data_IF_072397957025
#
_entry.id   IF_072397957025
#
_cell.length_a   1.000
_cell.length_b   1.000
_cell.length_c   1.000
_cell.angle_alpha   90.00
_cell.angle_beta   90.00
_cell.angle_gamma   90.00
#
_symmetry.space_group_name_H-M   'P 1'
#
loop_
_entity.id
_entity.type
_entity.pdbx_description
1 polymer ?
2 non-polymer ?
3 water ?
#
# COMPACT_ATOMS: atom_id res chain seq x y z
N UNK A 7 11.81 -17.82 -41.95
CA UNK A 7 11.11 -18.50 -40.85
C UNK A 7 12.05 -19.43 -40.09
N UNK A 8 12.11 -19.23 -38.78
CA UNK A 8 13.01 -20.01 -37.94
C UNK A 8 12.46 -21.43 -37.75
N UNK A 9 13.37 -22.35 -37.44
CA UNK A 9 13.02 -23.73 -37.17
C UNK A 9 12.82 -23.88 -35.66
N UNK A 10 11.56 -23.79 -35.23
CA UNK A 10 11.22 -23.87 -33.82
C UNK A 10 11.15 -25.32 -33.37
N UNK A 11 11.29 -25.57 -32.07
CA UNK A 11 11.05 -26.92 -31.55
C UNK A 11 9.59 -27.31 -31.68
N UNK A 12 9.34 -28.60 -31.52
CA UNK A 12 7.98 -29.10 -31.58
C UNK A 12 7.16 -28.49 -30.44
N UNK A 13 5.89 -28.12 -30.69
CA UNK A 13 5.05 -27.63 -29.58
C UNK A 13 4.78 -28.70 -28.53
N UNK A 14 5.04 -29.98 -28.82
CA UNK A 14 4.78 -31.01 -27.82
C UNK A 14 5.86 -31.04 -26.75
N UNK A 15 7.06 -30.56 -27.06
CA UNK A 15 8.17 -30.54 -26.10
C UNK A 15 8.51 -29.14 -25.65
N UNK A 16 7.88 -28.11 -26.21
CA UNK A 16 8.09 -26.71 -25.82
C UNK A 16 6.80 -25.97 -26.17
N UNK A 17 5.81 -26.11 -25.29
CA UNK A 17 4.44 -25.65 -25.54
C UNK A 17 4.31 -24.14 -25.63
N UNK A 18 5.41 -23.38 -25.50
CA UNK A 18 5.34 -21.95 -25.70
C UNK A 18 5.28 -21.57 -27.18
N UNK A 19 5.53 -22.51 -28.08
CA UNK A 19 5.40 -22.25 -29.52
C UNK A 19 4.20 -23.01 -30.05
N UNK A 20 3.02 -22.72 -29.50
CA UNK A 20 1.75 -23.26 -29.98
C UNK A 20 1.09 -22.20 -30.86
N UNK A 21 0.52 -22.64 -31.98
CA UNK A 21 -0.13 -21.73 -32.92
C UNK A 21 -1.16 -20.87 -32.21
N UNK A 22 -0.93 -19.56 -32.20
CA UNK A 22 -1.84 -18.62 -31.53
C UNK A 22 -3.22 -18.67 -32.15
N UNK A 23 -4.15 -19.34 -31.47
CA UNK A 23 -5.52 -19.47 -31.92
C UNK A 23 -6.44 -18.65 -31.01
N UNK A 24 -7.74 -18.90 -31.11
CA UNK A 24 -8.72 -18.24 -30.26
C UNK A 24 -8.95 -18.96 -28.94
N UNK A 25 -8.58 -20.24 -28.85
CA UNK A 25 -8.76 -21.03 -27.65
C UNK A 25 -7.60 -20.91 -26.68
N UNK A 26 -6.66 -20.00 -26.93
CA UNK A 26 -5.53 -19.82 -26.02
C UNK A 26 -5.14 -18.38 -25.76
N UNK A 27 -5.61 -17.40 -26.55
CA UNK A 27 -5.23 -16.00 -26.35
C UNK A 27 -6.26 -15.13 -27.06
N UNK A 28 -6.55 -13.97 -26.47
CA UNK A 28 -7.44 -12.98 -27.05
C UNK A 28 -6.80 -11.62 -26.89
N UNK A 29 -6.80 -10.83 -27.96
CA UNK A 29 -6.17 -9.52 -27.99
C UNK A 29 -7.21 -8.41 -27.84
N UNK A 30 -6.72 -7.22 -27.48
CA UNK A 30 -7.54 -6.03 -27.30
C UNK A 30 -8.67 -6.27 -26.30
N UNK A 39 2.10 -2.49 -30.92
CA UNK A 39 2.23 -3.57 -29.94
C UNK A 39 0.86 -3.99 -29.43
N UNK A 40 0.55 -5.27 -29.54
CA UNK A 40 -0.79 -5.74 -29.17
C UNK A 40 -1.02 -5.71 -27.67
N UNK A 41 -2.23 -5.35 -27.28
CA UNK A 41 -2.64 -5.34 -25.88
C UNK A 41 -3.28 -6.69 -25.55
N UNK A 42 -2.84 -7.30 -24.45
CA UNK A 42 -3.29 -8.63 -24.07
C UNK A 42 -4.58 -8.50 -23.28
N UNK A 43 -5.68 -9.02 -23.85
CA UNK A 43 -6.96 -9.03 -23.15
C UNK A 43 -7.11 -10.26 -22.27
N UNK A 44 -6.65 -11.41 -22.74
CA UNK A 44 -6.74 -12.64 -21.96
C UNK A 44 -6.05 -13.77 -22.67
N UNK A 45 -5.96 -14.90 -21.97
CA UNK A 45 -5.33 -16.08 -22.53
C UNK A 45 -4.82 -16.98 -21.43
N UNK A 46 -4.38 -18.17 -21.86
CA UNK A 46 -3.84 -19.13 -20.91
C UNK A 46 -2.55 -18.61 -20.29
N UNK A 47 -2.19 -19.20 -19.14
CA UNK A 47 -0.98 -18.77 -18.44
C UNK A 47 0.25 -19.08 -19.28
N UNK A 48 0.18 -20.10 -20.13
CA UNK A 48 1.29 -20.41 -21.02
C UNK A 48 1.47 -19.31 -22.07
N UNK A 49 0.35 -18.79 -22.59
CA UNK A 49 0.44 -17.71 -23.56
C UNK A 49 0.84 -16.39 -22.91
N UNK A 50 0.45 -16.18 -21.64
CA UNK A 50 0.86 -14.97 -20.94
C UNK A 50 2.37 -14.95 -20.70
N UNK A 51 2.95 -16.12 -20.39
CA UNK A 51 4.39 -16.19 -20.17
C UNK A 51 5.14 -15.90 -21.47
N UNK A 52 4.65 -16.44 -22.60
CA UNK A 52 5.29 -16.17 -23.88
C UNK A 52 5.24 -14.69 -24.22
N UNK A 53 4.09 -14.05 -23.99
CA UNK A 53 3.98 -12.62 -24.24
C UNK A 53 4.80 -11.80 -23.25
N UNK A 54 4.93 -12.30 -22.01
CA UNK A 54 5.77 -11.62 -21.04
C UNK A 54 7.24 -11.64 -21.46
N UNK A 55 7.66 -12.69 -22.14
CA UNK A 55 9.04 -12.87 -22.59
C UNK A 55 9.11 -12.95 -24.11
N UNK A 56 8.29 -12.14 -24.79
CA UNK A 56 8.28 -12.14 -26.25
C UNK A 56 9.52 -11.46 -26.79
N UNK A 57 10.12 -12.07 -27.82
CA UNK A 57 11.39 -11.59 -28.34
C UNK A 57 11.24 -10.45 -29.33
N UNK A 58 10.07 -10.30 -29.96
CA UNK A 58 9.90 -9.31 -31.01
C UNK A 58 9.75 -7.88 -30.49
N UNK A 59 9.42 -7.72 -29.21
CA UNK A 59 9.25 -6.38 -28.64
C UNK A 59 9.44 -6.47 -27.13
N UNK A 60 9.59 -5.30 -26.52
CA UNK A 60 9.74 -5.16 -25.06
C UNK A 60 8.65 -4.21 -24.56
N UNK A 61 7.73 -4.74 -23.75
CA UNK A 61 6.64 -3.96 -23.18
C UNK A 61 6.83 -3.88 -21.67
N UNK A 62 7.51 -2.84 -21.16
CA UNK A 62 7.65 -2.71 -19.71
C UNK A 62 6.33 -2.51 -19.00
N UNK A 63 5.33 -1.96 -19.70
CA UNK A 63 4.00 -1.81 -19.10
C UNK A 63 3.35 -3.16 -18.86
N UNK A 64 3.69 -4.17 -19.67
CA UNK A 64 3.14 -5.50 -19.48
C UNK A 64 3.90 -6.29 -18.42
N UNK A 65 5.19 -6.00 -18.25
CA UNK A 65 5.97 -6.69 -17.22
C UNK A 65 5.62 -6.14 -15.84
N UNK A 66 5.43 -4.83 -15.72
CA UNK A 66 5.08 -4.25 -14.44
C UNK A 66 3.69 -4.71 -14.00
N UNK A 67 2.73 -4.75 -14.93
CA UNK A 67 1.38 -5.16 -14.58
C UNK A 67 1.31 -6.64 -14.23
N UNK A 68 2.04 -7.47 -14.98
CA UNK A 68 2.02 -8.91 -14.71
C UNK A 68 2.54 -9.23 -13.32
N UNK A 69 3.75 -8.76 -13.00
CA UNK A 69 4.36 -9.06 -11.71
C UNK A 69 3.55 -8.48 -10.55
N UNK A 70 2.75 -7.44 -10.80
CA UNK A 70 1.92 -6.86 -9.74
C UNK A 70 0.67 -7.69 -9.48
N UNK A 71 0.11 -8.32 -10.51
CA UNK A 71 -1.19 -8.95 -10.40
C UNK A 71 -1.19 -10.45 -10.69
N UNK A 72 -0.02 -11.07 -10.90
CA UNK A 72 -0.01 -12.48 -11.31
C UNK A 72 -0.49 -13.42 -10.21
N UNK A 73 -0.42 -12.99 -8.94
CA UNK A 73 -0.80 -13.87 -7.84
C UNK A 73 -2.30 -14.17 -7.80
N UNK A 74 -3.10 -13.46 -8.59
CA UNK A 74 -4.53 -13.74 -8.68
C UNK A 74 -4.85 -14.88 -9.65
N UNK A 75 -3.84 -15.41 -10.35
CA UNK A 75 -4.08 -16.54 -11.24
C UNK A 75 -2.90 -17.49 -11.34
N UNK A 76 -1.84 -17.30 -10.55
CA UNK A 76 -0.66 -18.15 -10.63
C UNK A 76 0.13 -18.02 -9.34
N UNK A 77 0.59 -19.16 -8.83
CA UNK A 77 1.40 -19.17 -7.62
C UNK A 77 2.83 -18.72 -7.93
N UNK A 78 3.53 -18.12 -6.95
CA UNK A 78 4.93 -17.72 -7.19
C UNK A 78 5.82 -18.87 -7.60
N UNK A 79 5.65 -20.04 -6.98
CA UNK A 79 6.44 -21.21 -7.37
C UNK A 79 6.10 -21.65 -8.80
N UNK A 80 4.82 -21.52 -9.18
CA UNK A 80 4.41 -21.90 -10.52
C UNK A 80 4.96 -20.94 -11.56
N UNK A 81 5.03 -19.64 -11.24
CA UNK A 81 5.57 -18.67 -12.17
C UNK A 81 7.05 -18.92 -12.43
N UNK A 82 7.82 -19.22 -11.38
CA UNK A 82 9.24 -19.52 -11.56
C UNK A 82 9.45 -20.79 -12.37
N UNK A 83 8.52 -21.75 -12.26
CA UNK A 83 8.63 -22.96 -13.07
C UNK A 83 8.38 -22.66 -14.55
N UNK A 84 7.41 -21.79 -14.85
CA UNK A 84 7.13 -21.45 -16.24
C UNK A 84 8.24 -20.64 -16.87
N UNK A 85 8.87 -19.76 -16.09
CA UNK A 85 9.97 -18.95 -16.64
C UNK A 85 11.22 -19.80 -16.87
N UNK A 86 11.47 -20.77 -16.00
CA UNK A 86 12.58 -21.69 -16.22
C UNK A 86 12.28 -22.59 -17.41
N UNK A 87 11.04 -23.06 -17.54
CA UNK A 87 10.64 -23.82 -18.72
C UNK A 87 10.77 -22.99 -19.98
N UNK A 88 10.47 -21.69 -19.89
CA UNK A 88 10.66 -20.80 -21.03
C UNK A 88 12.13 -20.58 -21.33
N UNK A 89 12.99 -20.75 -20.33
CA UNK A 89 14.43 -20.51 -20.52
C UNK A 89 15.10 -21.71 -21.16
N UNK A 90 14.74 -22.93 -20.75
CA UNK A 90 15.39 -24.14 -21.22
C UNK A 90 14.72 -24.62 -22.52
N UNK A 91 15.00 -23.88 -23.58
CA UNK A 91 14.44 -24.16 -24.91
C UNK A 91 15.18 -25.32 -25.54
N UNK A 92 14.51 -26.45 -25.84
CA UNK A 92 15.17 -27.55 -26.54
C UNK A 92 15.26 -27.25 -28.03
N UNK A 93 16.47 -27.22 -28.56
CA UNK A 93 16.62 -26.95 -29.97
C UNK A 93 16.40 -28.22 -30.80
N UNK A 94 15.84 -28.09 -32.00
CA UNK A 94 15.57 -29.29 -32.81
C UNK A 94 16.85 -29.95 -33.29
N UNK A 95 16.71 -31.23 -33.64
CA UNK A 95 17.85 -32.00 -34.13
C UNK A 95 17.95 -31.92 -35.66
N UNK A 103 25.21 -32.82 -37.46
CA UNK A 103 23.97 -32.87 -36.71
C UNK A 103 24.06 -33.87 -35.56
N UNK A 104 23.49 -35.06 -35.77
CA UNK A 104 23.56 -36.11 -34.76
C UNK A 104 25.01 -36.60 -34.60
N UNK A 105 25.78 -36.60 -35.70
CA UNK A 105 27.18 -36.98 -35.61
C UNK A 105 28.01 -35.93 -34.88
N UNK A 106 27.52 -34.70 -34.78
CA UNK A 106 28.24 -33.65 -34.08
C UNK A 106 28.32 -33.88 -32.58
N UNK A 107 27.63 -34.90 -32.06
CA UNK A 107 27.72 -35.24 -30.65
C UNK A 107 29.14 -35.41 -30.18
N UNK A 108 29.54 -34.57 -29.20
CA UNK A 108 30.88 -34.37 -28.66
C UNK A 108 31.50 -33.11 -29.25
N UNK A 109 30.73 -32.38 -30.06
CA UNK A 109 31.19 -31.17 -30.72
C UNK A 109 30.00 -30.23 -30.86
N UNK A 110 30.23 -28.94 -31.08
CA UNK A 110 29.12 -28.01 -31.32
C UNK A 110 28.42 -28.31 -32.64
N UNK A 111 27.18 -27.83 -32.74
CA UNK A 111 26.37 -27.96 -33.94
C UNK A 111 26.31 -26.60 -34.62
N UNK A 112 26.04 -26.62 -35.93
CA UNK A 112 26.08 -25.41 -36.74
C UNK A 112 24.88 -25.40 -37.68
N UNK A 113 24.92 -24.46 -38.64
CA UNK A 113 23.88 -24.20 -39.64
C UNK A 113 22.67 -23.49 -39.02
N UNK A 114 21.47 -24.04 -39.22
CA UNK A 114 20.24 -23.36 -38.83
C UNK A 114 20.10 -23.17 -37.33
N UNK A 115 20.95 -23.80 -36.51
CA UNK A 115 20.86 -23.58 -35.08
C UNK A 115 21.43 -22.22 -34.68
N UNK A 116 22.37 -21.68 -35.45
CA UNK A 116 22.89 -20.35 -35.17
C UNK A 116 21.82 -19.29 -35.35
N UNK A 117 20.98 -19.43 -36.38
CA UNK A 117 19.87 -18.51 -36.57
C UNK A 117 18.80 -18.68 -35.49
N UNK A 118 18.62 -19.91 -35.01
CA UNK A 118 17.63 -20.16 -33.96
C UNK A 118 18.08 -19.60 -32.62
N UNK A 119 19.40 -19.56 -32.38
CA UNK A 119 19.90 -19.05 -31.10
C UNK A 119 20.03 -17.54 -31.10
N UNK A 120 20.33 -16.93 -32.25
CA UNK A 120 20.56 -15.48 -32.29
C UNK A 120 19.26 -14.69 -32.36
N UNK A 121 18.21 -15.25 -32.97
CA UNK A 121 16.96 -14.53 -33.16
C UNK A 121 15.88 -14.90 -32.17
N UNK A 122 15.94 -16.11 -31.58
CA UNK A 122 14.90 -16.54 -30.65
C UNK A 122 15.45 -16.90 -29.27
N UNK A 123 16.46 -17.77 -29.20
CA UNK A 123 16.92 -18.26 -27.90
C UNK A 123 17.56 -17.14 -27.10
N UNK A 124 18.44 -16.35 -27.73
CA UNK A 124 19.10 -15.27 -27.00
C UNK A 124 18.11 -14.18 -26.56
N UNK A 125 17.26 -13.63 -27.42
CA UNK A 125 16.34 -12.59 -26.94
C UNK A 125 15.36 -13.09 -25.89
N UNK A 126 14.82 -14.30 -26.06
CA UNK A 126 13.86 -14.82 -25.08
C UNK A 126 14.52 -15.00 -23.73
N UNK A 127 15.72 -15.59 -23.71
CA UNK A 127 16.43 -15.77 -22.45
C UNK A 127 16.82 -14.44 -21.82
N UNK A 128 17.06 -13.41 -22.64
CA UNK A 128 17.34 -12.09 -22.09
C UNK A 128 16.09 -11.44 -21.54
N UNK A 129 14.93 -11.69 -22.17
CA UNK A 129 13.67 -11.17 -21.62
C UNK A 129 13.37 -11.79 -20.26
N UNK A 130 13.70 -13.06 -20.09
CA UNK A 130 13.44 -13.73 -18.82
C UNK A 130 14.29 -13.14 -17.71
N UNK A 131 15.57 -12.89 -17.99
CA UNK A 131 16.45 -12.30 -16.98
C UNK A 131 15.98 -10.90 -16.58
N UNK A 132 15.41 -10.16 -17.53
CA UNK A 132 14.83 -8.87 -17.17
C UNK A 132 13.58 -9.05 -16.31
N UNK A 133 12.82 -10.13 -16.53
CA UNK A 133 11.69 -10.42 -15.67
C UNK A 133 12.18 -10.79 -14.27
N UNK A 134 13.22 -11.62 -14.18
CA UNK A 134 13.80 -11.93 -12.88
C UNK A 134 14.31 -10.68 -12.18
N UNK A 135 14.96 -9.79 -12.93
CA UNK A 135 15.51 -8.57 -12.35
C UNK A 135 14.40 -7.64 -11.86
N UNK A 136 13.33 -7.50 -12.64
CA UNK A 136 12.18 -6.72 -12.20
C UNK A 136 11.42 -7.39 -11.08
N UNK A 137 11.55 -8.71 -10.94
CA UNK A 137 10.84 -9.43 -9.89
C UNK A 137 11.45 -9.18 -8.53
N UNK A 138 12.77 -9.38 -8.41
CA UNK A 138 13.45 -9.19 -7.13
C UNK A 138 13.56 -7.71 -6.77
N UNK A 139 13.52 -6.81 -7.77
CA UNK A 139 13.67 -5.39 -7.50
C UNK A 139 12.45 -4.82 -6.79
N UNK A 140 11.26 -5.04 -7.37
CA UNK A 140 10.04 -4.42 -6.87
C UNK A 140 9.14 -5.36 -6.09
N UNK A 141 9.41 -6.67 -6.10
CA UNK A 141 8.55 -7.64 -5.44
C UNK A 141 9.38 -8.66 -4.68
N UNK A 142 10.40 -8.20 -3.97
CA UNK A 142 11.26 -9.11 -3.21
C UNK A 142 10.52 -9.75 -2.03
N UNK A 143 9.34 -9.24 -1.66
CA UNK A 143 8.59 -9.86 -0.59
C UNK A 143 8.17 -11.28 -0.94
N UNK A 144 8.03 -11.59 -2.24
CA UNK A 144 7.74 -12.96 -2.65
C UNK A 144 8.84 -13.92 -2.21
N UNK A 145 10.09 -13.46 -2.19
CA UNK A 145 11.21 -14.29 -1.80
C UNK A 145 11.47 -14.25 -0.30
N UNK A 146 10.97 -13.24 0.41
CA UNK A 146 11.08 -13.24 1.86
C UNK A 146 10.09 -14.21 2.49
N UNK A 147 8.88 -14.29 1.94
CA UNK A 147 7.87 -15.21 2.45
C UNK A 147 8.15 -16.65 2.05
N UNK A 148 8.97 -16.89 1.02
CA UNK A 148 9.26 -18.22 0.53
C UNK A 148 10.76 -18.31 0.26
N UNK A 149 11.50 -18.92 1.18
CA UNK A 149 12.95 -19.07 0.99
C UNK A 149 13.26 -20.08 -0.11
N UNK A 150 12.37 -21.05 -0.35
CA UNK A 150 12.57 -21.99 -1.44
C UNK A 150 12.53 -21.28 -2.78
N UNK A 151 11.64 -20.29 -2.92
CA UNK A 151 11.58 -19.51 -4.15
C UNK A 151 12.89 -18.78 -4.40
N UNK A 152 13.50 -18.25 -3.34
CA UNK A 152 14.79 -17.57 -3.48
C UNK A 152 15.92 -18.55 -3.76
N UNK A 153 15.84 -19.76 -3.20
CA UNK A 153 16.88 -20.76 -3.44
C UNK A 153 16.87 -21.24 -4.89
N UNK A 154 15.67 -21.43 -5.46
CA UNK A 154 15.58 -21.85 -6.85
C UNK A 154 16.15 -20.80 -7.79
N UNK A 155 15.80 -19.54 -7.56
CA UNK A 155 16.28 -18.47 -8.44
C UNK A 155 17.79 -18.31 -8.36
N UNK A 156 18.33 -18.30 -7.14
CA UNK A 156 19.78 -18.17 -6.98
C UNK A 156 20.50 -19.37 -7.58
N UNK A 157 19.93 -20.56 -7.47
CA UNK A 157 20.54 -21.74 -8.07
C UNK A 157 20.49 -21.69 -9.58
N UNK A 158 19.39 -21.17 -10.13
CA UNK A 158 19.25 -21.09 -11.58
C UNK A 158 20.09 -19.96 -12.16
N UNK A 159 20.13 -18.81 -11.48
CA UNK A 159 20.91 -17.68 -11.96
C UNK A 159 22.39 -18.01 -12.00
N UNK A 160 22.86 -18.80 -11.05
CA UNK A 160 24.26 -19.19 -11.00
C UNK A 160 24.64 -20.25 -12.05
N UNK A 161 23.69 -20.66 -12.89
CA UNK A 161 23.96 -21.65 -13.93
C UNK A 161 23.81 -21.10 -15.34
N UNK A 162 23.46 -19.82 -15.48
CA UNK A 162 23.30 -19.22 -16.81
C UNK A 162 24.68 -18.90 -17.37
N UNK A 163 24.99 -19.47 -18.52
CA UNK A 163 26.27 -19.26 -19.18
C UNK A 163 26.13 -18.27 -20.32
N UNK A 164 27.17 -17.49 -20.54
CA UNK A 164 27.19 -16.53 -21.63
C UNK A 164 27.71 -15.16 -21.21
N UNK A 165 28.22 -14.41 -22.19
CA UNK A 165 28.76 -13.08 -21.91
C UNK A 165 27.66 -12.02 -21.94
N UNK A 166 26.73 -12.12 -22.90
CA UNK A 166 25.63 -11.17 -22.97
C UNK A 166 24.71 -11.28 -21.76
N UNK A 167 24.67 -12.43 -21.10
CA UNK A 167 23.86 -12.62 -19.92
C UNK A 167 24.65 -12.49 -18.63
N UNK A 168 25.97 -12.34 -18.71
CA UNK A 168 26.78 -12.13 -17.51
C UNK A 168 26.47 -10.79 -16.85
N UNK A 169 26.05 -9.80 -17.65
CA UNK A 169 25.67 -8.50 -17.09
C UNK A 169 24.35 -8.59 -16.34
N UNK A 170 23.42 -9.43 -16.80
CA UNK A 170 22.14 -9.58 -16.12
C UNK A 170 22.27 -10.47 -14.89
N UNK A 171 23.11 -11.50 -14.95
CA UNK A 171 23.30 -12.38 -13.81
C UNK A 171 23.91 -11.62 -12.63
N UNK A 172 24.94 -10.83 -12.90
CA UNK A 172 25.55 -10.03 -11.84
C UNK A 172 24.62 -8.95 -11.33
N UNK A 173 23.74 -8.43 -12.18
CA UNK A 173 22.80 -7.41 -11.75
C UNK A 173 21.74 -7.97 -10.80
N UNK A 174 21.22 -9.16 -11.11
CA UNK A 174 20.21 -9.78 -10.27
C UNK A 174 20.81 -10.15 -8.92
N UNK A 175 21.99 -10.77 -8.92
CA UNK A 175 22.64 -11.15 -7.66
C UNK A 175 22.99 -9.92 -6.84
N UNK A 176 23.27 -8.79 -7.49
CA UNK A 176 23.56 -7.57 -6.75
C UNK A 176 22.31 -7.05 -6.04
N UNK A 177 21.16 -7.10 -6.72
CA UNK A 177 19.91 -6.65 -6.10
C UNK A 177 19.54 -7.56 -4.93
N UNK A 178 19.73 -8.87 -5.09
CA UNK A 178 19.40 -9.81 -4.02
C UNK A 178 20.23 -9.54 -2.78
N UNK A 179 21.52 -9.23 -2.97
CA UNK A 179 22.37 -8.91 -1.84
C UNK A 179 21.93 -7.63 -1.15
N UNK A 180 21.66 -6.59 -1.94
CA UNK A 180 21.22 -5.31 -1.37
C UNK A 180 19.91 -5.46 -0.61
N UNK A 181 18.98 -6.27 -1.15
CA UNK A 181 17.73 -6.50 -0.45
C UNK A 181 17.95 -7.25 0.86
N UNK A 182 18.84 -8.24 0.86
CA UNK A 182 19.13 -8.97 2.09
C UNK A 182 19.76 -8.07 3.14
N UNK A 183 20.57 -7.09 2.72
CA UNK A 183 21.14 -6.14 3.67
C UNK A 183 20.07 -5.21 4.24
N UNK A 184 19.00 -4.98 3.49
CA UNK A 184 17.94 -4.09 3.96
C UNK A 184 17.03 -4.77 4.97
N UNK A 185 16.76 -6.07 4.78
CA UNK A 185 15.87 -6.77 5.71
C UNK A 185 16.58 -7.08 7.02
N UNK A 186 17.89 -7.36 6.97
CA UNK A 186 18.64 -7.65 8.18
C UNK A 186 18.98 -6.39 8.96
N UNK A 187 18.93 -5.22 8.33
CA UNK A 187 19.22 -3.95 8.98
C UNK A 187 17.96 -3.21 9.44
N UNK A 188 16.86 -3.34 8.70
CA UNK A 188 15.63 -2.63 8.98
C UNK A 188 15.45 -1.36 8.18
N UNK A 189 16.53 -0.64 7.90
CA UNK A 189 16.52 0.55 7.07
C UNK A 189 17.37 0.29 5.84
N UNK A 190 16.88 0.73 4.67
CA UNK A 190 17.61 0.58 3.41
C UNK A 190 18.85 1.45 3.36
N UNK A 194 17.68 8.82 4.64
CA UNK A 194 16.90 9.86 5.29
C UNK A 194 17.50 11.25 5.04
N UNK A 195 17.56 11.64 3.76
CA UNK A 195 18.11 12.91 3.35
C UNK A 195 16.98 13.92 3.17
N UNK A 196 17.18 15.13 3.71
CA UNK A 196 16.21 16.21 3.66
C UNK A 196 16.85 17.44 3.01
N UNK A 197 16.10 18.54 3.00
CA UNK A 197 16.63 19.78 2.44
C UNK A 197 16.84 20.79 3.57
N UNK A 198 15.88 21.63 4.00
CA UNK A 198 15.98 22.19 5.35
C UNK A 198 14.72 21.93 6.15
N UNK A 199 14.78 21.05 7.15
CA UNK A 199 13.60 20.75 7.96
C UNK A 199 13.34 21.82 9.01
N UNK A 200 12.09 22.04 9.39
CA UNK A 200 11.77 23.06 10.40
C UNK A 200 12.02 22.53 11.80
N UNK A 201 12.10 23.40 12.80
CA UNK A 201 12.36 22.94 14.17
C UNK A 201 11.15 22.25 14.78
N UNK A 202 11.42 21.40 15.76
CA UNK A 202 10.39 20.62 16.43
C UNK A 202 9.74 21.46 17.51
N UNK A 203 8.41 21.47 17.53
CA UNK A 203 7.65 22.27 18.49
C UNK A 203 7.41 21.48 19.78
N UNK A 204 7.44 22.19 20.90
CA UNK A 204 7.18 21.60 22.21
C UNK A 204 6.26 22.51 23.01
N UNK A 205 5.41 21.89 23.82
CA UNK A 205 4.43 22.64 24.61
C UNK A 205 4.71 22.38 26.08
N UNK A 206 3.90 21.57 26.77
CA UNK A 206 4.10 21.34 28.20
C UNK A 206 5.04 20.16 28.44
N UNK A 207 4.97 19.14 27.59
CA UNK A 207 5.82 17.97 27.73
C UNK A 207 7.25 18.31 27.34
N UNK A 208 8.17 18.16 28.28
CA UNK A 208 9.58 18.33 27.97
C UNK A 208 10.10 17.09 27.23
N UNK A 209 11.05 17.28 26.31
CA UNK A 209 11.57 16.12 25.56
C UNK A 209 12.28 15.14 26.48
N UNK A 210 12.08 13.85 26.21
CA UNK A 210 12.67 12.80 27.01
C UNK A 210 11.81 12.33 28.16
N UNK A 211 10.62 12.91 28.36
CA UNK A 211 9.70 12.54 29.43
C UNK A 211 8.43 12.03 28.78
N UNK A 212 8.44 10.74 28.41
CA UNK A 212 7.30 10.15 27.69
C UNK A 212 6.09 9.98 28.59
N UNK A 213 6.28 9.94 29.91
CA UNK A 213 5.16 9.75 30.82
C UNK A 213 4.20 10.94 30.78
N UNK A 214 4.71 12.13 30.48
CA UNK A 214 3.90 13.34 30.41
C UNK A 214 3.28 13.57 29.04
N UNK A 215 3.43 12.61 28.11
CA UNK A 215 2.91 12.79 26.77
C UNK A 215 1.39 12.59 26.76
N UNK A 216 0.69 13.50 26.11
CA UNK A 216 -0.76 13.46 26.03
C UNK A 216 -1.20 14.40 24.91
N UNK A 217 -2.50 14.36 24.60
CA UNK A 217 -3.03 15.23 23.56
C UNK A 217 -2.87 16.70 23.93
N UNK A 218 -3.13 17.04 25.19
CA UNK A 218 -3.13 18.44 25.64
C UNK A 218 -1.78 18.91 26.16
N UNK A 219 -0.81 18.01 26.33
CA UNK A 219 0.52 18.39 26.79
C UNK A 219 1.52 18.53 25.65
N UNK A 220 1.36 17.77 24.58
CA UNK A 220 2.22 17.93 23.41
C UNK A 220 1.73 19.10 22.56
N UNK A 221 2.62 19.57 21.69
CA UNK A 221 2.29 20.72 20.85
C UNK A 221 1.40 20.27 19.71
N UNK A 222 0.31 20.99 19.42
CA UNK A 222 -0.59 20.56 18.33
C UNK A 222 0.06 20.54 16.97
N UNK A 223 1.02 21.44 16.72
CA UNK A 223 1.76 21.40 15.47
C UNK A 223 2.54 20.10 15.36
N UNK A 224 3.28 19.74 16.42
CA UNK A 224 4.13 18.56 16.36
C UNK A 224 3.32 17.28 16.37
N UNK A 225 2.13 17.30 16.99
CA UNK A 225 1.26 16.13 16.96
C UNK A 225 0.89 15.79 15.52
N UNK A 226 0.47 16.80 14.75
CA UNK A 226 0.09 16.56 13.37
C UNK A 226 1.30 16.20 12.52
N UNK A 227 2.46 16.79 12.81
CA UNK A 227 3.68 16.45 12.07
C UNK A 227 4.04 14.99 12.26
N UNK A 228 4.14 14.55 13.51
CA UNK A 228 4.56 13.18 13.79
C UNK A 228 3.52 12.17 13.30
N UNK A 229 2.24 12.52 13.41
CA UNK A 229 1.19 11.63 12.89
C UNK A 229 1.23 11.57 11.37
N UNK A 230 1.55 12.69 10.71
CA UNK A 230 1.68 12.67 9.26
C UNK A 230 2.87 11.84 8.82
N UNK A 231 4.01 11.97 9.52
CA UNK A 231 5.19 11.18 9.19
C UNK A 231 4.94 9.70 9.41
N UNK A 232 4.25 9.35 10.49
CA UNK A 232 3.95 7.94 10.77
C UNK A 232 2.97 7.37 9.75
N UNK A 233 1.90 8.12 9.46
CA UNK A 233 0.94 7.67 8.47
C UNK A 233 1.49 7.69 7.05
N UNK A 234 2.52 8.51 6.80
CA UNK A 234 3.18 8.47 5.50
C UNK A 234 4.03 7.21 5.35
N UNK A 235 4.75 6.83 6.41
CA UNK A 235 5.55 5.61 6.35
C UNK A 235 4.67 4.38 6.21
N UNK A 236 3.55 4.34 6.94
CA UNK A 236 2.61 3.23 6.80
C UNK A 236 2.01 3.20 5.40
N UNK A 237 1.80 4.37 4.79
CA UNK A 237 1.21 4.43 3.45
C UNK A 237 2.20 3.97 2.40
N UNK A 238 3.48 4.30 2.57
CA UNK A 238 4.49 3.94 1.57
C UNK A 238 4.93 2.49 1.65
N UNK A 239 4.71 1.82 2.79
CA UNK A 239 5.03 0.41 2.91
C UNK A 239 4.00 -0.49 2.23
N UNK A 240 2.85 0.07 1.82
CA UNK A 240 1.80 -0.73 1.20
C UNK A 240 2.15 -0.97 -0.26
N UNK A 241 2.22 -2.25 -0.64
CA UNK A 241 2.52 -2.63 -2.01
C UNK A 241 1.24 -2.80 -2.82
N UNK A 242 1.29 -2.56 -4.14
CA UNK A 242 0.07 -2.71 -4.95
C UNK A 242 -0.50 -4.12 -4.96
N UNK A 243 0.34 -5.14 -4.80
CA UNK A 243 -0.15 -6.51 -4.80
C UNK A 243 -1.03 -6.81 -3.59
N UNK A 244 -0.89 -6.04 -2.51
CA UNK A 244 -1.75 -6.21 -1.34
C UNK A 244 -3.17 -5.75 -1.60
N UNK A 245 -3.44 -5.10 -2.73
CA UNK A 245 -4.77 -4.64 -3.09
C UNK A 245 -5.37 -5.41 -4.25
N UNK A 246 -4.64 -6.35 -4.83
CA UNK A 246 -5.11 -7.15 -5.96
C UNK A 246 -5.85 -8.36 -5.43
N UNK A 247 -6.98 -8.69 -6.05
CA UNK A 247 -7.74 -9.86 -5.67
C UNK A 247 -8.45 -9.78 -4.33
N UNK A 248 -8.54 -8.59 -3.73
CA UNK A 248 -9.20 -8.40 -2.45
C UNK A 248 -8.59 -9.29 -1.36
N UNK A 249 -7.28 -9.51 -1.44
CA UNK A 249 -6.62 -10.46 -0.54
C UNK A 249 -6.64 -9.98 0.91
N UNK A 250 -6.91 -8.71 1.15
CA UNK A 250 -7.00 -8.22 2.52
C UNK A 250 -8.34 -8.55 3.18
N UNK A 251 -9.24 -9.23 2.46
CA UNK A 251 -10.50 -9.69 3.02
C UNK A 251 -10.69 -11.19 2.79
N UNK A 252 -9.59 -11.94 2.79
CA UNK A 252 -9.62 -13.38 2.58
C UNK A 252 -9.11 -14.09 3.83
N UNK A 253 -8.89 -15.40 3.71
CA UNK A 253 -8.44 -16.19 4.85
C UNK A 253 -7.05 -15.76 5.30
N UNK A 254 -6.11 -15.66 4.37
CA UNK A 254 -4.74 -15.24 4.66
C UNK A 254 -4.55 -13.76 4.41
N UNK A 255 -5.43 -12.93 4.98
CA UNK A 255 -5.29 -11.49 4.82
C UNK A 255 -4.09 -10.95 5.58
N UNK A 256 -3.72 -11.59 6.69
CA UNK A 256 -2.59 -11.12 7.49
C UNK A 256 -1.26 -11.38 6.80
N UNK A 257 -1.21 -12.31 5.85
CA UNK A 257 0.03 -12.65 5.16
C UNK A 257 0.06 -11.96 3.81
N UNK A 258 -1.11 -11.81 3.18
CA UNK A 258 -1.19 -11.24 1.85
C UNK A 258 -1.23 -9.71 1.85
N UNK A 259 -1.69 -9.09 2.94
CA UNK A 259 -1.77 -7.63 3.02
C UNK A 259 -1.41 -7.17 4.43
N UNK A 260 -0.17 -7.42 4.88
CA UNK A 260 0.19 -6.99 6.23
C UNK A 260 0.35 -5.49 6.35
N UNK A 261 0.88 -4.83 5.33
CA UNK A 261 1.06 -3.38 5.39
C UNK A 261 -0.26 -2.63 5.22
N UNK A 262 -1.15 -3.16 4.37
CA UNK A 262 -2.45 -2.51 4.17
C UNK A 262 -3.30 -2.59 5.43
N UNK A 263 -3.30 -3.76 6.09
CA UNK A 263 -4.08 -3.90 7.32
C UNK A 263 -3.48 -3.09 8.46
N UNK A 264 -2.14 -2.97 8.51
CA UNK A 264 -1.52 -2.14 9.53
C UNK A 264 -1.88 -0.67 9.32
N UNK A 265 -2.05 -0.24 8.07
CA UNK A 265 -2.55 1.10 7.80
C UNK A 265 -3.98 1.27 8.28
N UNK A 266 -4.82 0.26 8.08
CA UNK A 266 -6.21 0.34 8.50
C UNK A 266 -6.32 0.33 10.02
N UNK A 267 -5.56 -0.54 10.67
CA UNK A 267 -5.61 -0.62 12.13
C UNK A 267 -5.13 0.67 12.78
N UNK A 268 -4.21 1.39 12.13
CA UNK A 268 -3.76 2.66 12.67
C UNK A 268 -4.83 3.73 12.56
N UNK A 269 -5.52 3.79 11.42
CA UNK A 269 -6.57 4.80 11.23
C UNK A 269 -7.71 4.58 12.20
N UNK A 270 -8.05 3.32 12.48
CA UNK A 270 -9.14 3.03 13.42
C UNK A 270 -8.72 3.39 14.84
N UNK A 271 -7.50 3.06 15.24
CA UNK A 271 -7.05 3.35 16.59
C UNK A 271 -6.96 4.85 16.84
N UNK A 272 -6.41 5.60 15.89
CA UNK A 272 -6.30 7.04 16.07
C UNK A 272 -7.66 7.72 16.06
N UNK A 273 -8.61 7.20 15.29
CA UNK A 273 -9.97 7.74 15.33
C UNK A 273 -10.60 7.53 16.70
N UNK A 274 -10.44 6.33 17.26
CA UNK A 274 -10.97 6.06 18.59
C UNK A 274 -10.22 6.83 19.66
N UNK A 275 -8.93 7.13 19.43
CA UNK A 275 -8.18 7.94 20.39
C UNK A 275 -8.73 9.35 20.45
N UNK A 276 -9.09 9.92 19.30
CA UNK A 276 -9.70 11.24 19.29
C UNK A 276 -11.08 11.22 19.95
N UNK A 277 -11.83 10.13 19.75
CA UNK A 277 -13.11 10.00 20.45
C UNK A 277 -12.91 9.82 21.95
N UNK A 278 -11.89 9.04 22.34
CA UNK A 278 -11.64 8.80 23.75
C UNK A 278 -11.23 10.07 24.48
N UNK A 279 -10.47 10.95 23.81
CA UNK A 279 -10.05 12.19 24.45
C UNK A 279 -11.23 13.13 24.66
N UNK A 280 -12.17 13.17 23.72
CA UNK A 280 -13.30 14.08 23.83
C UNK A 280 -14.27 13.61 24.90
N UNK A 281 -14.68 12.34 24.83
CA UNK A 281 -15.76 11.87 25.69
C UNK A 281 -15.31 11.64 27.14
N UNK A 282 -14.02 11.47 27.39
CA UNK A 282 -13.54 11.26 28.75
C UNK A 282 -13.24 12.56 29.48
N UNK A 283 -13.31 13.70 28.80
CA UNK A 283 -13.18 15.01 29.45
C UNK A 283 -14.54 15.37 30.01
N UNK A 284 -14.79 14.95 31.25
CA UNK A 284 -16.11 15.14 31.86
C UNK A 284 -16.41 16.60 32.11
N UNK A 285 -15.42 17.37 32.57
CA UNK A 285 -15.62 18.79 32.77
C UNK A 285 -15.89 19.48 31.44
N UNK A 286 -16.90 20.36 31.43
CA UNK A 286 -17.33 21.00 30.19
C UNK A 286 -16.22 21.86 29.60
N UNK A 287 -15.59 22.68 30.42
CA UNK A 287 -14.55 23.57 29.92
C UNK A 287 -13.36 22.78 29.40
N UNK A 288 -13.00 21.69 30.07
CA UNK A 288 -11.88 20.87 29.61
C UNK A 288 -12.23 20.13 28.33
N UNK A 289 -13.51 19.79 28.13
CA UNK A 289 -13.91 19.11 26.90
C UNK A 289 -13.91 20.06 25.71
N UNK A 290 -14.25 21.34 25.94
CA UNK A 290 -14.21 22.31 24.86
C UNK A 290 -12.77 22.59 24.45
N UNK A 291 -11.84 22.59 25.41
CA UNK A 291 -10.44 22.82 25.10
C UNK A 291 -9.86 21.64 24.30
N UNK A 292 -10.29 20.42 24.63
CA UNK A 292 -9.79 19.24 23.92
C UNK A 292 -10.29 19.24 22.47
N UNK A 293 -11.58 19.52 22.27
CA UNK A 293 -12.13 19.55 20.92
C UNK A 293 -11.50 20.69 20.11
N UNK A 294 -11.26 21.83 20.74
CA UNK A 294 -10.59 22.93 20.04
C UNK A 294 -9.17 22.54 19.66
N UNK A 295 -8.48 21.80 20.53
CA UNK A 295 -7.13 21.35 20.22
C UNK A 295 -7.13 20.38 19.04
N UNK A 296 -8.17 19.55 18.93
CA UNK A 296 -8.27 18.62 17.82
C UNK A 296 -8.54 19.36 16.52
N UNK A 297 -9.34 20.43 16.58
CA UNK A 297 -9.61 21.22 15.37
C UNK A 297 -8.34 21.90 14.88
N UNK A 298 -7.47 22.32 15.81
CA UNK A 298 -6.19 22.89 15.40
C UNK A 298 -5.30 21.84 14.75
N UNK A 299 -5.25 20.63 15.32
CA UNK A 299 -4.52 19.54 14.70
C UNK A 299 -5.09 19.22 13.32
N UNK A 300 -6.41 19.40 13.15
CA UNK A 300 -7.03 19.19 11.85
C UNK A 300 -6.50 20.18 10.83
N UNK A 301 -6.28 21.43 11.23
CA UNK A 301 -5.81 22.44 10.30
C UNK A 301 -4.38 22.15 9.82
N UNK A 302 -3.54 21.63 10.71
CA UNK A 302 -2.19 21.28 10.30
C UNK A 302 -2.20 20.05 9.41
N UNK A 303 -3.15 19.14 9.62
CA UNK A 303 -3.29 17.98 8.76
C UNK A 303 -3.55 18.39 7.31
N UNK A 304 -4.50 19.31 7.10
CA UNK A 304 -4.80 19.75 5.75
C UNK A 304 -3.75 20.71 5.20
N UNK A 305 -2.96 21.34 6.08
CA UNK A 305 -1.80 22.08 5.59
C UNK A 305 -0.71 21.14 5.10
N UNK A 306 -0.56 19.99 5.75
CA UNK A 306 0.39 18.97 5.33
C UNK A 306 -0.17 18.03 4.28
N UNK A 307 -1.39 18.27 3.81
CA UNK A 307 -2.07 17.40 2.83
C UNK A 307 -2.19 15.97 3.36
N UNK A 308 -2.38 15.82 4.67
CA UNK A 308 -2.55 14.50 5.28
C UNK A 308 -4.05 14.21 5.36
N UNK A 309 -4.59 13.71 4.25
CA UNK A 309 -6.02 13.44 4.17
C UNK A 309 -6.43 12.22 5.01
N UNK A 310 -5.49 11.35 5.35
CA UNK A 310 -5.81 10.25 6.25
C UNK A 310 -6.06 10.77 7.66
N UNK A 311 -5.19 11.66 8.14
CA UNK A 311 -5.41 12.26 9.45
C UNK A 311 -6.64 13.14 9.50
N UNK A 312 -6.97 13.80 8.39
CA UNK A 312 -8.18 14.62 8.33
C UNK A 312 -9.42 13.75 8.56
N UNK A 313 -9.48 12.62 7.87
CA UNK A 313 -10.64 11.74 8.00
C UNK A 313 -10.66 11.01 9.33
N UNK A 314 -9.52 10.82 9.97
CA UNK A 314 -9.52 10.28 11.33
C UNK A 314 -10.25 11.22 12.29
N UNK A 315 -10.03 12.53 12.13
CA UNK A 315 -10.72 13.49 12.97
C UNK A 315 -12.18 13.64 12.55
N UNK A 316 -12.44 13.63 11.24
CA UNK A 316 -13.81 13.73 10.75
C UNK A 316 -14.62 12.51 11.19
N UNK A 317 -14.02 11.32 11.11
CA UNK A 317 -14.72 10.12 11.57
C UNK A 317 -14.96 10.15 13.07
N UNK A 318 -14.06 10.79 13.82
CA UNK A 318 -14.24 10.88 15.27
C UNK A 318 -15.41 11.79 15.63
N UNK A 319 -15.52 12.94 14.96
CA UNK A 319 -16.61 13.87 15.24
C UNK A 319 -17.93 13.42 14.62
N UNK A 320 -17.89 12.52 13.64
CA UNK A 320 -19.11 11.99 13.05
C UNK A 320 -19.69 10.82 13.83
N UNK A 321 -18.94 10.25 14.78
CA UNK A 321 -19.44 9.13 15.56
C UNK A 321 -20.62 9.56 16.43
N UNK A 322 -21.44 8.57 16.81
CA UNK A 322 -22.60 8.85 17.63
C UNK A 322 -22.21 9.37 19.01
N UNK A 323 -21.00 9.09 19.47
CA UNK A 323 -20.59 9.55 20.79
C UNK A 323 -20.29 11.04 20.79
N UNK A 324 -19.64 11.53 19.73
CA UNK A 324 -19.19 12.92 19.71
C UNK A 324 -20.22 13.84 19.07
N UNK A 325 -20.85 13.40 17.97
CA UNK A 325 -21.74 14.27 17.21
C UNK A 325 -22.93 14.73 18.04
N UNK A 326 -23.36 13.93 19.01
CA UNK A 326 -24.52 14.25 19.83
C UNK A 326 -24.22 15.28 20.91
N UNK A 327 -22.99 15.76 21.01
CA UNK A 327 -22.62 16.72 22.05
C UNK A 327 -22.86 18.14 21.55
N UNK A 328 -24.15 18.47 21.41
CA UNK A 328 -24.55 19.75 20.85
C UNK A 328 -23.99 20.91 21.66
N UNK A 329 -24.10 20.84 22.99
CA UNK A 329 -23.66 21.95 23.83
C UNK A 329 -22.15 22.15 23.76
N UNK A 330 -21.40 21.08 23.48
CA UNK A 330 -19.95 21.22 23.34
C UNK A 330 -19.60 21.98 22.07
N UNK A 331 -20.22 21.62 20.95
CA UNK A 331 -19.93 22.28 19.68
C UNK A 331 -20.38 23.74 19.69
N UNK A 332 -21.49 24.04 20.38
CA UNK A 332 -21.97 25.41 20.40
C UNK A 332 -21.11 26.31 21.29
N UNK A 333 -20.27 25.73 22.15
CA UNK A 333 -19.35 26.51 22.96
C UNK A 333 -18.08 26.90 22.20
N UNK A 334 -17.87 26.37 21.01
CA UNK A 334 -16.70 26.69 20.21
C UNK A 334 -16.86 28.05 19.54
N UNK A 335 -15.74 28.62 19.13
CA UNK A 335 -15.77 29.80 18.28
C UNK A 335 -16.36 29.45 16.93
N UNK A 336 -17.04 30.43 16.30
CA UNK A 336 -17.65 30.19 15.00
C UNK A 336 -16.62 29.75 13.97
N UNK A 337 -15.45 30.40 13.97
CA UNK A 337 -14.39 30.03 13.04
C UNK A 337 -13.88 28.62 13.32
N UNK A 338 -13.93 28.19 14.58
CA UNK A 338 -13.58 26.81 14.91
C UNK A 338 -14.59 25.83 14.30
N UNK A 339 -15.88 26.12 14.47
CA UNK A 339 -16.91 25.25 13.90
C UNK A 339 -16.87 25.25 12.38
N UNK A 340 -16.68 26.43 11.77
CA UNK A 340 -16.67 26.52 10.32
C UNK A 340 -15.58 25.63 9.71
N UNK A 341 -14.38 25.65 10.29
CA UNK A 341 -13.30 24.82 9.80
C UNK A 341 -13.66 23.34 9.93
N UNK A 342 -14.23 22.95 11.07
CA UNK A 342 -14.63 21.56 11.26
C UNK A 342 -15.81 21.20 10.37
N UNK A 343 -16.78 22.12 10.23
CA UNK A 343 -17.92 21.86 9.36
C UNK A 343 -17.48 21.75 7.90
N UNK A 344 -16.51 22.58 7.49
CA UNK A 344 -15.97 22.45 6.14
C UNK A 344 -15.34 21.09 5.92
N UNK A 345 -14.58 20.59 6.90
CA UNK A 345 -13.94 19.29 6.77
C UNK A 345 -14.97 18.17 6.67
N UNK A 346 -16.04 18.25 7.46
CA UNK A 346 -17.09 17.25 7.38
C UNK A 346 -17.85 17.37 6.06
N UNK A 347 -18.01 18.59 5.55
CA UNK A 347 -18.71 18.79 4.28
C UNK A 347 -17.91 18.19 3.12
N UNK A 348 -16.61 18.49 3.05
CA UNK A 348 -15.80 18.03 1.95
C UNK A 348 -15.55 16.52 1.99
N UNK A 349 -15.77 15.89 3.13
CA UNK A 349 -15.63 14.43 3.26
C UNK A 349 -16.91 13.69 2.97
N UNK A 350 -17.97 14.39 2.57
CA UNK A 350 -19.26 13.76 2.33
C UNK A 350 -19.23 12.88 1.08
N UNK A 353 -17.46 11.04 -0.69
CA UNK A 353 -16.24 11.81 -0.85
C UNK A 353 -16.26 12.60 -2.15
N UNK A 354 -17.36 13.32 -2.37
CA UNK A 354 -17.51 14.08 -3.61
C UNK A 354 -16.49 15.20 -3.71
N UNK A 355 -16.26 15.94 -2.62
CA UNK A 355 -15.31 17.03 -2.61
C UNK A 355 -13.92 16.61 -2.18
N UNK A 356 -13.74 15.37 -1.72
CA UNK A 356 -12.40 14.90 -1.39
C UNK A 356 -11.60 14.58 -2.65
N UNK A 357 -12.28 14.27 -3.75
CA UNK A 357 -11.58 14.01 -5.01
C UNK A 357 -11.07 15.28 -5.65
N UNK A 358 -11.79 16.39 -5.48
CA UNK A 358 -11.37 17.65 -6.10
C UNK A 358 -10.13 18.20 -5.41
N UNK A 359 -10.06 18.09 -4.08
CA UNK A 359 -8.92 18.62 -3.35
C UNK A 359 -7.67 17.78 -3.59
N UNK A 360 -7.84 16.46 -3.69
CA UNK A 360 -6.69 15.59 -3.90
C UNK A 360 -6.12 15.72 -5.31
N UNK A 361 -6.99 15.97 -6.30
CA UNK A 361 -6.57 16.12 -7.69
C UNK A 361 -6.12 17.53 -8.03
N UNK A 362 -5.49 18.23 -7.08
CA UNK A 362 -5.01 19.58 -7.33
C UNK A 362 -3.76 19.88 -6.51
N UNK A 363 -3.50 19.04 -5.51
CA UNK A 363 -2.35 19.23 -4.62
C UNK A 363 -1.24 18.28 -5.05
N UNK A 364 0.00 18.67 -4.75
CA UNK A 364 1.16 17.89 -5.10
C UNK A 364 1.71 17.16 -3.88
N UNK A 365 2.44 16.07 -4.09
CA UNK A 365 3.18 15.45 -2.98
C UNK A 365 4.09 16.45 -2.29
N UNK A 366 4.44 16.24 -1.02
CA UNK A 366 4.10 15.10 -0.16
C UNK A 366 2.64 15.08 0.26
N UNK A 367 2.01 13.90 0.20
CA UNK A 367 0.59 13.78 0.49
C UNK A 367 0.31 12.38 1.04
N UNK A 368 -0.67 12.30 1.91
CA UNK A 368 -1.14 11.03 2.47
C UNK A 368 -2.61 10.88 2.12
N UNK A 369 -2.93 10.19 1.03
CA UNK A 369 -4.34 10.03 0.62
C UNK A 369 -5.04 9.01 1.50
N UNK A 370 -6.33 8.84 1.24
CA UNK A 370 -7.18 7.93 2.02
C UNK A 370 -7.36 6.64 1.23
N UNK A 371 -7.03 5.51 1.87
CA UNK A 371 -7.12 4.23 1.19
C UNK A 371 -8.57 3.79 0.98
N UNK A 372 -9.46 4.14 1.91
CA UNK A 372 -10.80 3.56 1.89
C UNK A 372 -11.57 3.78 0.61
N UNK A 373 -11.33 4.90 -0.08
CA UNK A 373 -12.04 5.14 -1.32
C UNK A 373 -11.43 4.35 -2.47
N UNK A 374 -10.11 4.13 -2.45
CA UNK A 374 -9.48 3.29 -3.47
C UNK A 374 -9.83 1.83 -3.27
N UNK A 375 -9.94 1.40 -2.02
CA UNK A 375 -10.34 0.02 -1.73
C UNK A 375 -11.75 -0.25 -2.25
N UNK A 376 -12.63 0.74 -2.16
CA UNK A 376 -13.99 0.57 -2.66
C UNK A 376 -14.01 0.44 -4.18
N UNK A 377 -13.19 1.24 -4.87
CA UNK A 377 -13.13 1.16 -6.33
C UNK A 377 -12.52 -0.16 -6.79
N UNK A 378 -11.62 -0.74 -5.99
CA UNK A 378 -11.04 -2.03 -6.35
C UNK A 378 -12.00 -3.16 -6.05
N UNK A 379 -12.63 -3.13 -4.87
CA UNK A 379 -13.58 -4.17 -4.51
C UNK A 379 -14.74 -4.25 -5.50
N UNK A 380 -15.23 -3.10 -5.95
CA UNK A 380 -16.30 -3.10 -6.94
C UNK A 380 -15.81 -3.51 -8.32
N UNK A 381 -14.51 -3.37 -8.59
CA UNK A 381 -13.95 -3.86 -9.85
C UNK A 381 -13.70 -5.36 -9.80
N UNK A 382 -13.32 -5.90 -8.64
CA UNK A 382 -13.17 -7.35 -8.50
C UNK A 382 -14.50 -8.06 -8.69
N UNK A 383 -15.61 -7.42 -8.34
CA UNK A 383 -16.93 -7.99 -8.51
C UNK A 383 -17.54 -7.67 -9.87
N UNK A 384 -17.12 -6.58 -10.51
CA UNK A 384 -17.65 -6.17 -11.79
C UNK A 384 -17.07 -6.86 -12.99
N UNK A 385 -16.09 -7.74 -12.81
CA UNK A 385 -15.47 -8.46 -13.91
C UNK A 385 -15.22 -9.90 -13.47
N UNK A 386 -15.37 -10.84 -14.41
CA UNK A 386 -15.14 -12.24 -14.14
C UNK A 386 -13.66 -12.57 -14.30
N UNK A 387 -13.19 -13.51 -13.47
CA UNK A 387 -11.77 -13.84 -13.46
C UNK A 387 -11.33 -14.62 -14.69
N UNK A 388 -12.25 -15.28 -15.39
CA UNK A 388 -11.91 -16.16 -16.50
C UNK A 388 -12.80 -15.87 -17.70
N UNK A 389 -12.17 -15.59 -18.84
CA UNK A 389 -12.88 -15.54 -20.11
C UNK A 389 -13.04 -16.94 -20.68
N UNK A 390 -14.04 -17.11 -21.52
CA UNK A 390 -14.31 -18.39 -22.17
C UNK A 390 -14.50 -18.18 -23.66
N UNK A 391 -13.87 -19.04 -24.46
CA UNK A 391 -13.91 -18.94 -25.92
C UNK A 391 -14.72 -20.08 -26.52
N UNK A 392 -14.22 -21.31 -26.43
CA UNK A 392 -14.90 -22.48 -26.98
C UNK A 392 -14.97 -23.59 -25.94
N UNK A 393 -15.43 -23.24 -24.75
CA UNK A 393 -15.43 -24.18 -23.64
C UNK A 393 -14.14 -24.27 -22.88
N UNK A 394 -13.11 -23.51 -23.27
CA UNK A 394 -11.84 -23.46 -22.58
C UNK A 394 -11.72 -22.11 -21.87
N UNK A 395 -11.44 -22.14 -20.58
CA UNK A 395 -11.36 -20.93 -19.79
C UNK A 395 -10.00 -20.27 -19.95
N UNK A 396 -10.01 -18.97 -20.27
CA UNK A 396 -8.80 -18.18 -20.40
C UNK A 396 -8.71 -17.19 -19.25
N UNK A 397 -7.48 -16.85 -18.86
CA UNK A 397 -7.27 -15.94 -17.75
C UNK A 397 -7.62 -14.52 -18.21
N UNK A 398 -8.65 -13.94 -17.61
CA UNK A 398 -9.07 -12.58 -17.92
C UNK A 398 -8.01 -11.58 -17.44
N UNK A 399 -7.08 -11.20 -18.30
CA UNK A 399 -6.02 -10.29 -17.92
C UNK A 399 -6.45 -8.84 -17.90
N UNK A 400 -7.52 -8.49 -18.63
CA UNK A 400 -8.01 -7.11 -18.61
C UNK A 400 -8.50 -6.71 -17.22
N UNK A 401 -9.06 -7.65 -16.48
CA UNK A 401 -9.49 -7.36 -15.11
C UNK A 401 -8.29 -7.00 -14.23
N UNK A 402 -7.15 -7.65 -14.46
CA UNK A 402 -5.96 -7.36 -13.67
C UNK A 402 -5.36 -6.01 -14.05
N UNK A 403 -5.53 -5.59 -15.30
CA UNK A 403 -4.98 -4.30 -15.74
C UNK A 403 -5.75 -3.13 -15.13
N UNK A 404 -7.07 -3.25 -15.05
CA UNK A 404 -7.87 -2.17 -14.49
C UNK A 404 -7.60 -1.99 -13.00
N UNK A 405 -7.42 -3.10 -12.28
CA UNK A 405 -7.07 -3.01 -10.86
C UNK A 405 -5.68 -2.44 -10.69
N UNK A 406 -4.75 -2.79 -11.58
CA UNK A 406 -3.39 -2.27 -11.48
C UNK A 406 -3.34 -0.76 -11.71
N UNK A 407 -4.27 -0.22 -12.50
CA UNK A 407 -4.29 1.23 -12.73
C UNK A 407 -4.84 1.99 -11.54
N UNK A 408 -5.74 1.36 -10.76
CA UNK A 408 -6.21 2.00 -9.54
C UNK A 408 -5.09 2.05 -8.51
N UNK A 409 -4.29 0.99 -8.43
CA UNK A 409 -3.15 0.97 -7.51
C UNK A 409 -2.02 1.89 -7.96
N UNK A 410 -1.98 2.25 -9.24
CA UNK A 410 -0.93 3.13 -9.73
C UNK A 410 -1.00 4.53 -9.14
N UNK A 411 -2.21 4.98 -8.79
CA UNK A 411 -2.36 6.28 -8.17
C UNK A 411 -1.79 6.30 -6.76
N UNK A 412 -1.76 5.15 -6.09
CA UNK A 412 -1.21 5.08 -4.74
C UNK A 412 0.30 5.26 -4.76
N UNK A 413 0.98 4.52 -5.67
CA UNK A 413 2.42 4.66 -5.78
C UNK A 413 2.85 6.05 -6.22
N UNK A 414 1.94 6.81 -6.83
CA UNK A 414 2.26 8.17 -7.26
C UNK A 414 2.59 9.06 -6.07
N UNK A 415 1.76 9.00 -5.02
CA UNK A 415 1.97 9.83 -3.83
C UNK A 415 3.02 9.26 -2.89
N UNK A 416 3.47 8.02 -3.11
CA UNK A 416 4.46 7.42 -2.23
C UNK A 416 5.89 7.81 -2.56
N UNK A 417 6.12 8.47 -3.70
CA UNK A 417 7.47 8.79 -4.12
C UNK A 417 8.08 9.90 -3.27
N UNK A 418 7.37 11.02 -3.13
CA UNK A 418 7.93 12.17 -2.45
C UNK A 418 7.76 12.05 -0.94
N UNK A 419 8.81 12.27 -0.16
CA UNK A 419 8.67 12.22 1.30
C UNK A 419 8.33 13.58 1.89
N UNK A 420 8.18 13.64 3.22
CA UNK A 420 7.93 14.87 3.92
C UNK A 420 9.25 15.43 4.47
N UNK A 421 9.40 16.76 4.39
CA UNK A 421 10.58 17.44 4.93
C UNK A 421 10.29 17.84 6.38
N UNK A 422 10.16 16.83 7.23
CA UNK A 422 9.86 17.02 8.63
C UNK A 422 10.72 16.09 9.48
N UNK A 423 11.25 16.62 10.58
CA UNK A 423 12.06 15.82 11.48
C UNK A 423 11.17 14.85 12.27
N UNK A 424 11.72 13.67 12.55
CA UNK A 424 11.02 12.64 13.31
C UNK A 424 11.42 12.75 14.78
N UNK A 425 10.43 12.73 15.67
CA UNK A 425 10.69 12.74 17.10
C UNK A 425 10.53 11.33 17.62
N UNK A 426 11.60 10.67 18.08
CA UNK A 426 11.48 9.26 18.45
C UNK A 426 10.51 8.99 19.60
N UNK A 427 10.53 9.81 20.64
CA UNK A 427 9.64 9.60 21.77
C UNK A 427 8.17 9.76 21.36
N UNK A 428 7.88 10.76 20.53
CA UNK A 428 6.51 10.94 20.05
C UNK A 428 6.13 9.86 19.05
N UNK A 429 7.08 9.39 18.24
CA UNK A 429 6.80 8.34 17.27
C UNK A 429 6.35 7.06 17.96
N UNK A 430 7.13 6.61 18.95
CA UNK A 430 6.74 5.42 19.70
C UNK A 430 5.46 5.64 20.50
N UNK A 431 5.21 6.88 20.93
CA UNK A 431 3.98 7.18 21.66
C UNK A 431 2.76 6.92 20.79
N UNK A 432 2.78 7.39 19.54
CA UNK A 432 1.67 7.17 18.63
C UNK A 432 1.67 5.77 18.02
N UNK A 433 2.84 5.13 17.93
CA UNK A 433 2.89 3.76 17.43
C UNK A 433 2.24 2.79 18.41
N UNK A 434 2.39 3.04 19.71
CA UNK A 434 1.87 2.17 20.75
C UNK A 434 0.51 2.61 21.28
N UNK A 435 -0.19 3.47 20.54
CA UNK A 435 -1.51 3.93 20.97
C UNK A 435 -2.52 2.79 20.87
N UNK A 436 -3.09 2.41 22.02
CA UNK A 436 -4.10 1.36 22.10
C UNK A 436 -5.22 1.87 23.00
N UNK A 437 -6.11 2.71 22.49
CA UNK A 437 -7.19 3.24 23.34
C UNK A 437 -8.20 2.19 23.77
N UNK A 438 -8.36 1.12 23.00
CA UNK A 438 -9.31 0.07 23.36
C UNK A 438 -8.84 -0.75 24.54
N UNK A 439 -7.55 -0.75 24.84
CA UNK A 439 -7.05 -1.58 25.93
C UNK A 439 -7.12 -3.05 25.55
N UNK A 440 -7.64 -3.86 26.47
CA UNK A 440 -7.84 -5.28 26.22
C UNK A 440 -9.22 -5.61 25.68
N UNK A 441 -10.10 -4.61 25.57
CA UNK A 441 -11.44 -4.84 25.06
C UNK A 441 -11.45 -4.82 23.53
N UNK A 442 -12.57 -5.26 22.97
CA UNK A 442 -12.71 -5.29 21.52
C UNK A 442 -13.14 -3.93 20.99
N UNK A 443 -13.39 -3.85 19.69
CA UNK A 443 -13.76 -2.59 19.07
C UNK A 443 -15.19 -2.20 19.37
N UNK A 444 -16.13 -3.15 19.28
CA UNK A 444 -17.53 -2.84 19.55
C UNK A 444 -17.77 -2.62 21.03
N UNK A 445 -17.01 -3.29 21.89
CA UNK A 445 -17.14 -3.06 23.33
C UNK A 445 -16.66 -1.66 23.71
N UNK A 446 -15.65 -1.14 23.03
CA UNK A 446 -15.11 0.18 23.37
C UNK A 446 -16.03 1.30 22.90
N UNK A 447 -16.63 1.15 21.71
CA UNK A 447 -17.54 2.18 21.22
C UNK A 447 -18.81 2.25 22.06
N UNK A 448 -19.25 1.12 22.62
CA UNK A 448 -20.38 1.15 23.55
C UNK A 448 -20.01 1.88 24.83
N UNK A 449 -18.77 1.73 25.28
CA UNK A 449 -18.29 2.50 26.44
C UNK A 449 -18.23 3.99 26.13
N UNK A 450 -17.94 4.35 24.88
CA UNK A 450 -17.88 5.76 24.52
C UNK A 450 -19.29 6.37 24.44
N UNK A 451 -20.25 5.61 23.92
CA UNK A 451 -21.62 6.13 23.84
C UNK A 451 -22.25 6.24 25.22
N UNK A 452 -21.96 5.28 26.11
CA UNK A 452 -22.43 5.38 27.49
C UNK A 452 -21.77 6.56 28.20
N UNK A 453 -20.48 6.79 27.92
CA UNK A 453 -19.80 7.95 28.49
C UNK A 453 -20.36 9.25 27.95
N UNK A 454 -20.80 9.25 26.68
CA UNK A 454 -21.41 10.45 26.12
C UNK A 454 -22.77 10.74 26.74
N UNK A 455 -23.51 9.69 27.11
CA UNK A 455 -24.77 9.86 27.82
C UNK A 455 -24.57 10.31 29.26
N UNK A 456 -23.35 10.22 29.79
CA UNK A 456 -23.06 10.66 31.14
C UNK A 456 -22.66 12.12 31.20
N UNK A 457 -21.87 12.59 30.23
CA UNK A 457 -21.41 13.98 30.26
C UNK A 457 -22.46 14.92 29.69
N UNK A 458 -23.26 14.46 28.72
CA UNK A 458 -24.37 15.25 28.17
C UNK A 458 -25.54 14.32 27.94
N UNK A 459 -26.36 14.07 28.97
CA UNK A 459 -27.45 13.11 28.83
C UNK A 459 -28.55 13.63 27.91
N UNK A 460 -29.39 12.70 27.47
CA UNK A 460 -30.53 13.05 26.64
C UNK A 460 -31.51 13.92 27.42
N UNK A 461 -32.26 14.74 26.69
CA UNK A 461 -33.30 15.54 27.32
C UNK A 461 -34.39 14.62 27.88
N UNK A 462 -35.08 15.05 28.95
CA UNK A 462 -34.93 16.31 29.68
C UNK A 462 -34.01 16.20 30.90
N UNK A 463 -32.91 15.45 30.81
CA UNK A 463 -31.99 15.35 31.93
C UNK A 463 -31.25 16.66 32.13
N UNK A 464 -30.84 16.93 33.37
CA UNK A 464 -30.16 18.17 33.71
C UNK A 464 -28.69 18.11 33.36
N UNK A 465 -28.05 19.26 33.17
CA UNK A 465 -26.60 19.28 32.93
C UNK A 465 -25.84 18.76 34.14
N UNK A 466 -25.01 17.75 33.96
CA UNK A 466 -24.25 17.22 35.11
C UNK A 466 -23.12 18.15 35.51
N UNK A 467 -22.60 17.91 36.70
CA UNK A 467 -21.56 18.74 37.31
C UNK A 467 -20.31 17.90 37.50
N UNK A 468 -19.28 18.19 36.70
CA UNK A 468 -18.00 17.50 36.79
C UNK A 468 -16.89 18.49 37.06
N UNK A 469 -15.99 18.21 38.00
CA UNK A 469 -14.94 19.17 38.34
C UNK A 469 -13.76 19.08 37.39
N UNK A 470 -12.99 20.17 37.35
CA UNK A 470 -11.77 20.22 36.55
C UNK A 470 -10.75 19.21 37.07
N UNK A 471 -10.45 18.19 36.27
CA UNK A 471 -9.51 17.15 36.67
C UNK A 471 -8.09 17.40 36.18
N UNK A 472 -7.90 18.27 35.20
CA UNK A 472 -6.57 18.52 34.66
C UNK A 472 -5.71 19.28 35.67
N UNK A 473 -4.48 18.81 35.85
CA UNK A 473 -3.52 19.45 36.74
C UNK A 473 -2.64 20.47 36.03
N UNK A 474 -2.91 20.74 34.75
CA UNK A 474 -2.09 21.64 33.96
C UNK A 474 -2.98 22.56 33.15
N UNK A 475 -2.39 23.64 32.65
CA UNK A 475 -3.13 24.61 31.86
C UNK A 475 -3.48 24.02 30.50
N UNK A 476 -4.76 24.13 30.13
CA UNK A 476 -5.25 23.60 28.87
C UNK A 476 -5.22 24.63 27.74
N UNK A 477 -4.61 25.79 27.97
CA UNK A 477 -4.55 26.80 26.93
C UNK A 477 -3.62 26.36 25.81
N UNK A 478 -4.06 26.55 24.58
CA UNK A 478 -3.30 26.08 23.42
C UNK A 478 -2.16 27.04 23.09
N UNK A 479 -0.99 26.52 22.72
CA UNK A 479 0.11 27.39 22.30
C UNK A 479 -0.12 28.04 20.95
N UNK A 480 -0.96 27.46 20.10
CA UNK A 480 -1.29 28.03 18.81
C UNK A 480 -0.89 27.13 17.66
N UNK A 481 -1.24 27.58 16.46
CA UNK A 481 -0.98 26.82 15.23
C UNK A 481 0.17 27.41 14.42
N UNK A 482 0.61 28.62 14.73
CA UNK A 482 1.69 29.22 13.95
C UNK A 482 3.04 28.69 14.43
N UNK A 483 3.95 28.35 13.50
CA UNK A 483 5.30 27.86 13.82
C UNK A 483 6.25 28.99 14.18
#
# INVERSE_FOLDING_TARGET
>A
GAMAEQQLRLPSPEVYRFVVKDSEENIVFEDNLQSRSGIPIIKGGTVVKLIERLTYHMYADPNFVRTFLTTYRSFCKPQELLSLLIERFEIPEPEPTDADKLAIEKGEQPISADLKRFRKEYVQPVQLRILNVFRHWVEHHFYDFERDLYLLERLESFISSVRGKAMKKWVESIAKIIRRKKQAQANGVSHNITFESPPPPIEWHISKPGHIETFDLMTLHPIEIARQLTLLESDLYRKVQPSELVGSVWTKEDKEINSPNLLKMIRHTTNLTLWFEKCIVEAENFEERVAVLSRIIEILQVFQDLNNFNGVLEIVSAVNSVSVYRLDHTFEALQERKRKILDEAVELSQDHFKKYLVKLKSINPPCVPFFGIYLTNILKTEEGNNDFLTRHGKDLINFSKRRKVAEITGEIQQYQNQPYCLRIEPDMRRFFENLNPMGSASEKEFTDYLFNKSLEIEPRNPKQPPRFPRKSTFSLKSPGIRPNTGRHGS
#
